data_IF_288881414081
#
_entry.id   IF_288881414081
#
_cell.length_a   1.000
_cell.length_b   1.000
_cell.length_c   1.000
_cell.angle_alpha   90.00
_cell.angle_beta   90.00
_cell.angle_gamma   90.00
#
_symmetry.space_group_name_H-M   'P 1'
#
loop_
_entity.id
_entity.type
_entity.pdbx_description
1 polymer ?
#
# COMPACT_ATOMS: atom_id res chain seq x y z
N UNK A 1 16.83 -23.93 16.52
CA UNK A 1 16.96 -22.63 15.61
C UNK A 1 15.69 -22.93 15.29
N UNK A 2 14.67 -22.33 15.09
CA UNK A 2 13.50 -22.11 14.40
C UNK A 2 12.71 -20.60 14.19
N UNK A 3 13.85 -20.61 12.69
CA UNK A 3 13.67 -18.84 12.42
C UNK A 3 13.63 -19.30 10.75
N UNK A 4 12.88 -20.27 10.10
CA UNK A 4 12.72 -20.57 8.93
C UNK A 4 11.23 -19.84 8.41
N UNK A 5 11.12 -18.31 7.66
CA UNK A 5 10.04 -18.55 7.37
C UNK A 5 9.14 -16.89 6.91
N UNK A 6 9.06 -15.98 7.45
CA UNK A 6 8.57 -15.01 7.11
C UNK A 6 8.77 -13.71 6.66
N UNK A 7 9.79 -13.81 5.03
CA UNK A 7 9.64 -12.51 4.52
C UNK A 7 8.55 -12.19 4.10
N UNK A 8 7.81 -10.76 4.14
CA UNK A 8 6.65 -10.60 3.69
C UNK A 8 5.27 -10.48 4.71
N UNK A 9 5.40 -9.52 5.87
CA UNK A 9 4.47 -9.32 6.97
C UNK A 9 3.68 -8.25 5.96
N UNK A 10 2.76 -8.33 6.78
CA UNK A 10 1.41 -7.77 6.46
C UNK A 10 1.55 -5.90 6.05
N UNK A 11 2.68 -5.68 6.83
CA UNK A 11 3.25 -4.36 6.64
C UNK A 11 4.05 -4.12 5.40
N UNK A 12 4.95 -4.86 5.13
CA UNK A 12 5.66 -5.01 3.67
C UNK A 12 4.55 -5.05 2.58
N UNK A 13 3.80 -5.87 2.68
CA UNK A 13 2.46 -5.50 1.84
C UNK A 13 2.05 -4.95 1.44
N UNK A 14 1.40 -3.85 2.68
CA UNK A 14 0.91 -3.09 2.71
C UNK A 14 2.27 -1.78 1.95
N UNK A 15 2.93 -1.61 2.86
CA UNK A 15 4.07 -0.50 1.76
C UNK A 15 4.01 -0.98 0.46
N UNK A 16 4.32 -2.12 -0.15
CA UNK A 16 4.80 -2.56 -1.35
C UNK A 16 3.19 -2.45 -2.38
N UNK A 17 2.28 -2.34 -1.79
CA UNK A 17 0.88 -1.59 -2.45
C UNK A 17 0.65 -0.51 -2.20
N UNK A 18 1.08 0.47 -1.56
CA UNK A 18 1.16 1.55 -1.70
C UNK A 18 2.35 2.31 -2.58
N UNK A 19 3.62 2.08 -2.93
CA UNK A 19 4.51 2.03 -3.62
C UNK A 19 4.06 1.85 -5.53
N UNK A 20 3.45 0.65 -5.32
CA UNK A 20 3.30 0.36 -6.75
C UNK A 20 1.61 1.29 -7.43
N UNK A 21 1.12 1.04 -6.53
CA UNK A 21 -0.35 2.34 -6.74
C UNK A 21 0.08 3.74 -6.92
N UNK A 22 1.23 3.57 -6.04
CA UNK A 22 1.72 5.51 -6.50
C UNK A 22 2.29 5.69 -8.03
N UNK A 23 2.68 4.73 -8.70
CA UNK A 23 3.33 4.87 -9.85
C UNK A 23 2.54 4.34 -10.49
N UNK A 24 1.16 3.88 -10.48
CA UNK A 24 -0.05 2.99 -11.25
C UNK A 24 -0.37 4.86 -11.69
N UNK A 25 -0.98 5.32 -10.36
CA UNK A 25 -1.88 6.72 -10.81
C UNK A 25 -0.92 7.71 -11.51
N UNK A 26 0.45 7.74 -11.30
CA UNK A 26 0.93 8.57 -12.53
C UNK A 26 1.07 8.07 -13.79
N UNK A 27 0.68 6.84 -14.16
CA UNK A 27 0.74 6.65 -15.07
C UNK A 27 -0.63 7.24 -15.80
N UNK A 28 -2.02 6.45 -15.00
CA UNK A 28 -2.94 6.57 -15.08
C UNK A 28 -3.40 8.45 -16.00
N UNK A 29 -2.72 9.00 -14.84
CA UNK A 29 -3.03 10.42 -15.04
C UNK A 29 -2.43 11.00 -16.35
N UNK A 30 -1.07 10.47 -17.01
CA UNK A 30 -0.27 10.67 -18.29
C UNK A 30 -1.09 10.40 -19.16
N UNK A 31 -1.65 9.34 -19.24
CA UNK A 31 -2.88 9.00 -20.28
C UNK A 31 -4.16 8.90 -20.19
N UNK A 32 -4.69 9.97 -18.94
CA UNK A 32 -6.10 10.45 -18.94
C UNK A 32 -7.11 9.56 -18.54
N UNK A 33 -6.48 8.39 -17.91
CA UNK A 33 -7.34 7.57 -17.33
C UNK A 33 -8.14 7.87 -16.22
N UNK A 34 -9.14 8.71 -15.90
CA UNK A 34 -9.63 9.29 -14.61
C UNK A 34 -9.84 8.37 -13.87
N UNK A 35 -10.56 7.47 -14.18
CA UNK A 35 -11.16 6.37 -13.13
C UNK A 35 -10.33 5.78 -12.74
N UNK A 36 -9.27 5.24 -13.39
CA UNK A 36 -8.18 4.30 -13.12
C UNK A 36 -7.36 5.13 -12.12
N UNK A 37 -7.29 6.11 -12.50
CA UNK A 37 -6.30 7.01 -11.26
C UNK A 37 -6.96 7.23 -9.74
N UNK A 38 -8.30 7.48 -10.11
CA UNK A 38 -8.99 7.48 -8.89
C UNK A 38 -9.21 6.22 -8.22
N UNK A 39 -9.41 5.21 -8.52
CA UNK A 39 -9.55 3.49 -7.99
C UNK A 39 -7.69 3.44 -7.49
N UNK A 40 -6.91 3.83 -8.46
CA UNK A 40 -5.51 3.74 -7.42
C UNK A 40 -5.32 4.80 -6.41
N UNK A 41 -5.55 6.05 -6.49
CA UNK A 41 -5.48 6.54 -5.04
C UNK A 41 -6.50 6.08 -4.05
N UNK A 42 -7.37 5.92 -3.90
CA UNK A 42 -8.05 4.59 -3.16
C UNK A 42 -7.44 3.40 -2.66
N UNK A 43 -6.90 2.52 -3.38
CA UNK A 43 -6.21 1.50 -3.18
C UNK A 43 -5.08 2.31 -1.92
N UNK A 44 -4.32 2.96 -2.51
CA UNK A 44 -3.11 3.90 -1.81
C UNK A 44 -3.46 4.00 0.01
N UNK A 45 -4.60 5.00 -0.30
CA UNK A 45 -5.35 5.47 1.07
C UNK A 45 -5.19 4.34 2.06
N UNK A 46 -6.06 3.12 1.54
CA UNK A 46 -5.95 1.99 2.73
C UNK A 46 -5.22 1.21 2.64
N UNK A 47 -4.12 1.01 1.99
CA UNK A 47 -2.71 0.50 2.58
C UNK A 47 -1.69 1.73 3.37
N UNK A 48 -2.12 2.86 3.28
CA UNK A 48 -1.61 3.51 4.29
C UNK A 48 -2.45 3.79 5.50
N UNK A 49 -3.67 3.70 5.35
CA UNK A 49 -4.27 3.71 6.90
C UNK A 49 -4.16 2.48 7.51
N UNK A 50 -4.09 1.02 6.75
CA UNK A 50 -3.30 0.27 7.59
C UNK A 50 -2.45 -0.07 8.21
N UNK A 51 -1.32 1.14 7.78
CA UNK A 51 0.19 0.70 8.27
C UNK A 51 0.17 1.59 9.38
N UNK A 52 -0.85 2.98 9.27
CA UNK A 52 -1.09 3.81 10.80
C UNK A 52 -2.16 3.05 11.79
N UNK A 53 -2.98 2.55 10.91
CA UNK A 53 -3.52 1.73 12.30
C UNK A 53 -2.81 0.49 13.16
N UNK A 54 -1.56 0.14 12.47
CA UNK A 54 -1.19 -1.33 12.89
C UNK A 54 0.16 -0.44 13.85
N UNK A 55 0.14 0.61 13.46
CA UNK A 55 1.32 1.32 14.52
C UNK A 55 0.65 1.85 15.42
N UNK A 56 -0.81 2.33 15.52
CA UNK A 56 -0.64 2.80 16.81
C UNK A 56 -1.44 1.62 17.52
N UNK A 57 -2.01 0.31 17.48
CA UNK A 57 -1.93 -0.89 18.06
C UNK A 57 -0.15 -1.28 18.72
N UNK A 58 0.98 -0.96 18.06
CA UNK A 58 2.15 -1.33 18.36
C UNK A 58 2.49 -0.80 20.11
N UNK A 59 1.85 0.90 19.97
CA UNK A 59 2.09 1.81 20.78
C UNK A 59 1.28 1.67 22.12
N UNK A 60 0.23 0.91 22.22
CA UNK A 60 -0.41 0.74 23.29
C UNK A 60 -0.58 -0.63 24.20
#
# INVERSE_FOLDING_TARGET
MDETGEEGGPDEAAAFIAETVTELVKLAERHRLEVLSHLLGMAKLEAEERLRLRSKRKLS
#
